data_IF_334209383304
#
_entry.id   IF_334209383304
#
_cell.length_a   1.000
_cell.length_b   1.000
_cell.length_c   1.000
_cell.angle_alpha   90.00
_cell.angle_beta   90.00
_cell.angle_gamma   90.00
#
_symmetry.space_group_name_H-M   'P 1'
#
loop_
_entity.id
_entity.type
_entity.pdbx_description
1 polymer ?
#
# COMPACT_ATOMS: atom_id res chain seq x y z
N UNK A 1 40.31 8.76 1.88
CA UNK A 1 39.83 10.20 1.34
C UNK A 1 38.47 10.34 2.20
N UNK A 2 38.60 11.61 2.98
CA UNK A 2 37.89 12.32 3.99
C UNK A 2 35.94 12.54 3.38
N UNK A 3 35.18 12.41 4.45
CA UNK A 3 34.15 12.80 4.16
C UNK A 3 33.63 13.88 5.42
N UNK A 4 33.55 14.76 4.96
CA UNK A 4 33.53 16.29 5.90
C UNK A 4 31.75 16.47 5.90
N UNK A 5 30.70 16.24 6.49
CA UNK A 5 29.60 16.31 6.51
C UNK A 5 29.13 17.97 6.74
N UNK A 6 28.21 17.96 5.34
CA UNK A 6 27.31 19.25 5.40
C UNK A 6 25.95 19.45 6.14
N UNK A 7 26.19 20.15 7.16
CA UNK A 7 24.99 20.58 8.32
C UNK A 7 24.25 22.17 7.67
N UNK A 8 23.45 22.63 7.38
CA UNK A 8 22.95 23.46 7.29
C UNK A 8 21.48 23.99 6.58
N UNK A 9 20.05 24.49 6.62
CA UNK A 9 20.07 25.20 7.72
C UNK A 9 18.32 24.94 8.12
N UNK A 10 17.94 25.08 9.18
CA UNK A 10 16.74 25.38 9.92
C UNK A 10 16.40 26.67 9.71
N UNK A 11 15.71 27.32 8.99
CA UNK A 11 14.87 28.82 9.28
C UNK A 11 13.67 29.05 9.90
N UNK A 12 14.34 29.38 11.28
CA UNK A 12 13.14 30.09 12.18
C UNK A 12 13.27 31.19 11.78
N UNK A 13 11.66 31.45 11.05
CA UNK A 13 10.70 32.17 11.00
C UNK A 13 10.37 33.12 11.97
N UNK A 14 11.17 33.87 12.36
CA UNK A 14 10.87 34.48 13.52
C UNK A 14 9.84 35.79 13.59
N UNK A 15 8.59 35.65 14.36
CA UNK A 15 7.43 36.65 14.42
C UNK A 15 7.92 38.06 14.28
N UNK A 16 7.50 39.09 13.96
CA UNK A 16 8.17 40.81 13.82
C UNK A 16 6.96 41.34 15.11
N UNK A 17 6.60 40.91 16.46
CA UNK A 17 6.34 42.42 16.74
C UNK A 17 5.12 43.03 16.41
N UNK A 18 4.31 43.21 17.76
CA UNK A 18 3.54 44.28 18.04
C UNK A 18 1.66 44.15 17.52
N UNK A 19 0.85 43.42 18.03
CA UNK A 19 -0.34 44.30 18.50
C UNK A 19 -1.69 43.67 17.40
N UNK A 20 -2.28 42.63 18.07
CA UNK A 20 -3.61 42.33 18.01
C UNK A 20 -3.89 42.09 19.03
N UNK A 21 -4.25 43.10 19.86
CA UNK A 21 -5.15 42.69 21.11
C UNK A 21 -6.86 42.74 20.71
N UNK A 22 -7.77 41.50 21.04
CA UNK A 22 -8.87 41.48 21.62
C UNK A 22 -9.70 41.21 20.21
N UNK A 23 -9.75 39.36 20.86
CA UNK A 23 -11.14 38.91 20.28
C UNK A 23 -10.76 38.01 21.46
N UNK A 24 -12.23 37.44 22.42
CA UNK A 24 -12.31 36.16 23.04
C UNK A 24 -12.09 35.15 22.64
N UNK A 25 -10.92 34.24 23.30
CA UNK A 25 -10.61 32.69 22.53
C UNK A 25 -12.09 32.27 21.84
N UNK A 26 -12.09 32.06 20.48
CA UNK A 26 -13.09 31.52 19.77
C UNK A 26 -12.17 30.04 20.13
N UNK A 27 -13.41 29.53 20.56
CA UNK A 27 -12.93 28.26 21.10
C UNK A 27 -12.39 27.07 20.23
N UNK A 28 -11.26 26.75 20.08
CA UNK A 28 -10.92 25.92 19.28
C UNK A 28 -11.87 25.10 18.94
N UNK A 29 -12.50 24.87 17.63
CA UNK A 29 -13.85 23.89 17.56
C UNK A 29 -13.38 22.65 17.70
N UNK A 30 -13.25 22.05 19.00
CA UNK A 30 -13.78 20.86 19.18
C UNK A 30 -14.66 20.61 18.75
N UNK A 31 -14.38 20.38 17.62
CA UNK A 31 -15.84 20.42 16.99
C UNK A 31 -15.43 19.02 15.63
N UNK A 32 -15.47 17.86 15.83
CA UNK A 32 -15.34 16.99 14.33
C UNK A 32 -14.33 16.39 13.89
N UNK A 33 -13.06 16.50 14.73
CA UNK A 33 -12.66 15.20 14.66
C UNK A 33 -12.27 14.79 16.21
N UNK A 34 -13.52 14.26 16.43
CA UNK A 34 -14.06 13.46 17.31
C UNK A 34 -13.09 11.91 16.68
N UNK A 35 -11.70 11.56 17.38
CA UNK A 35 -11.29 10.32 17.20
C UNK A 35 -12.76 9.51 17.13
N UNK A 36 -12.96 8.88 16.28
CA UNK A 36 -13.66 7.95 15.81
C UNK A 36 -12.68 6.68 15.99
N UNK A 37 -13.17 6.04 17.08
CA UNK A 37 -11.90 4.93 16.99
C UNK A 37 -12.45 4.35 15.43
N UNK A 38 -10.88 4.19 14.88
CA UNK A 38 -10.41 3.83 13.64
C UNK A 38 -10.74 2.42 14.66
N UNK A 39 -11.93 1.89 13.94
CA UNK A 39 -12.65 0.29 14.66
C UNK A 39 -11.18 -0.36 14.31
N UNK A 40 -10.52 -0.94 15.38
CA UNK A 40 -9.30 -1.74 14.56
C UNK A 40 -9.51 -2.64 13.79
N UNK A 41 -9.31 -2.65 12.68
CA UNK A 41 -10.00 -3.88 11.77
C UNK A 41 -9.03 -5.08 12.05
N UNK A 42 -9.89 -6.08 12.25
CA UNK A 42 -8.98 -6.82 12.30
C UNK A 42 -8.53 -7.77 11.55
N UNK A 43 -7.62 -8.67 11.39
CA UNK A 43 -7.30 -9.84 10.34
C UNK A 43 -8.34 -10.49 9.51
N UNK A 44 -9.50 -10.80 10.55
CA UNK A 44 -10.46 -11.66 9.44
C UNK A 44 -11.20 -10.41 8.58
N UNK A 45 -11.39 -9.16 9.16
CA UNK A 45 -12.65 -8.21 8.14
C UNK A 45 -11.49 -7.67 6.74
N UNK A 46 -10.01 -7.50 7.12
CA UNK A 46 -9.43 -7.26 6.26
C UNK A 46 -9.25 -8.93 5.00
N UNK A 47 -9.21 -9.86 5.47
CA UNK A 47 -9.01 -10.79 4.89
C UNK A 47 -10.34 -11.01 4.23
N UNK A 48 -11.21 -10.88 4.89
CA UNK A 48 -12.78 -11.01 4.03
C UNK A 48 -12.99 -9.88 2.54
N UNK A 49 -11.73 -8.44 2.97
CA UNK A 49 -11.90 -7.50 2.05
C UNK A 49 -11.02 -7.91 0.91
N UNK A 50 -10.02 -9.22 1.33
CA UNK A 50 -8.38 -9.43 -0.05
C UNK A 50 -9.67 -10.59 -0.50
N UNK A 51 -10.69 -11.26 -0.33
CA UNK A 51 -11.06 -12.25 -0.92
C UNK A 51 -12.62 -11.75 -1.78
N UNK A 52 -12.94 -10.77 -1.18
CA UNK A 52 -14.43 -10.10 -1.74
C UNK A 52 -15.34 -10.93 -1.30
N UNK A 53 -16.61 -11.12 -1.95
CA UNK A 53 -17.75 -11.79 -1.52
C UNK A 53 -17.87 -12.93 -2.05
N UNK A 54 -16.68 -13.55 -3.31
CA UNK A 54 -16.59 -14.13 -3.69
C UNK A 54 -15.04 -15.33 -4.08
N UNK A 55 -14.35 -14.97 -3.31
CA UNK A 55 -13.24 -15.56 -3.24
C UNK A 55 -12.69 -15.14 -4.40
N UNK A 56 -13.12 -14.74 -5.38
CA UNK A 56 -12.06 -13.57 -6.32
C UNK A 56 -11.70 -12.27 -5.89
N UNK A 57 -11.33 -11.92 -4.70
CA UNK A 57 -10.80 -10.73 -4.84
C UNK A 57 -9.39 -10.45 -4.97
N UNK A 58 -8.89 -9.09 -4.79
CA UNK A 58 -7.83 -8.54 -4.76
C UNK A 58 -6.46 -9.22 -4.92
N UNK A 59 -6.89 -9.98 -3.79
CA UNK A 59 -5.48 -10.69 -3.41
C UNK A 59 -5.40 -11.93 -4.49
N UNK A 60 -6.29 -12.66 -4.93
CA UNK A 60 -6.44 -13.97 -5.83
C UNK A 60 -5.99 -13.21 -7.05
N UNK A 61 -6.52 -12.40 -7.68
CA UNK A 61 -6.37 -11.40 -8.96
C UNK A 61 -4.44 -11.48 -8.64
N UNK A 62 -3.90 -11.15 -7.77
CA UNK A 62 -2.67 -10.83 -7.52
C UNK A 62 -1.97 -12.01 -7.58
N UNK A 63 -2.34 -13.15 -6.95
CA UNK A 63 -1.36 -14.13 -7.23
C UNK A 63 -1.65 -14.89 -8.14
N UNK A 64 -3.01 -14.49 -9.38
CA UNK A 64 -3.04 -15.13 -10.68
C UNK A 64 -2.06 -14.68 -11.46
N UNK A 65 -2.19 -13.32 -11.50
CA UNK A 65 -1.49 -12.17 -12.45
C UNK A 65 -0.07 -12.88 -12.25
N UNK A 66 0.68 -13.26 -10.77
CA UNK A 66 2.11 -13.85 -10.63
C UNK A 66 2.23 -15.07 -11.30
N UNK A 67 0.94 -15.90 -11.19
CA UNK A 67 1.48 -17.42 -11.62
C UNK A 67 1.45 -17.26 -13.18
N UNK A 68 0.48 -16.73 -14.01
CA UNK A 68 1.04 -16.60 -15.04
C UNK A 68 2.26 -15.94 -15.66
N UNK A 69 2.85 -15.05 -14.83
CA UNK A 69 4.09 -14.56 -15.04
C UNK A 69 5.03 -15.82 -14.96
N UNK A 70 5.22 -16.94 -13.83
CA UNK A 70 5.65 -18.04 -13.71
C UNK A 70 6.07 -19.21 -14.50
N UNK A 71 4.80 -18.87 -14.87
CA UNK A 71 4.64 -20.08 -15.88
C UNK A 71 4.81 -19.89 -17.25
N UNK A 72 4.59 -19.13 -17.83
CA UNK A 72 5.40 -18.21 -18.73
C UNK A 72 5.72 -16.18 -18.56
N UNK A 73 6.77 -16.32 -18.72
CA UNK A 73 7.51 -14.71 -18.33
C UNK A 73 7.57 -14.08 -19.81
N UNK A 74 6.33 -13.94 -19.93
CA UNK A 74 5.77 -13.10 -21.16
C UNK A 74 4.90 -11.85 -21.15
N UNK A 75 5.71 -10.73 -20.56
CA UNK A 75 4.62 -9.57 -20.90
C UNK A 75 3.96 -9.29 -21.10
N UNK A 76 3.54 -9.88 -22.55
CA UNK A 76 2.13 -10.09 -22.91
C UNK A 76 0.88 -10.93 -22.42
N UNK A 77 1.23 -11.36 -21.51
CA UNK A 77 -0.13 -12.33 -20.38
C UNK A 77 -0.74 -11.57 -19.74
N UNK A 78 -0.26 -10.26 -19.30
CA UNK A 78 -0.76 -9.26 -18.18
C UNK A 78 -1.11 -8.00 -18.67
N UNK A 79 -2.41 -7.55 -18.74
CA UNK A 79 -2.26 -5.76 -19.52
C UNK A 79 -2.00 -5.09 -18.33
N UNK A 80 -1.24 -3.66 -18.88
CA UNK A 80 -1.23 -2.70 -17.53
C UNK A 80 -2.30 -2.14 -17.29
N UNK A 81 -3.22 -2.21 -17.83
CA UNK A 81 -4.52 -1.97 -17.07
C UNK A 81 -5.52 -3.34 -15.72
N UNK A 82 -4.87 -4.34 -16.48
CA UNK A 82 -5.55 -5.22 -15.11
C UNK A 82 -4.29 -4.95 -13.61
N UNK A 83 -3.20 -4.69 -13.87
CA UNK A 83 -2.07 -4.68 -12.92
C UNK A 83 -2.97 -3.57 -12.25
N UNK A 84 -2.72 -2.24 -13.04
CA UNK A 84 -3.24 -1.04 -12.40
C UNK A 84 -4.44 -1.08 -11.52
N UNK A 85 -5.00 -2.24 -12.14
CA UNK A 85 -6.50 -2.06 -11.38
C UNK A 85 -6.43 -2.71 -9.95
N UNK A 86 -5.65 -4.15 -10.14
CA UNK A 86 -5.53 -4.68 -8.60
C UNK A 86 -4.28 -4.20 -8.17
N UNK A 87 -3.62 -2.82 -8.10
CA UNK A 87 -3.06 -2.56 -7.02
C UNK A 87 -3.90 -1.09 -6.60
N UNK A 88 -5.00 -0.78 -7.41
CA UNK A 88 -5.60 0.06 -6.71
C UNK A 88 -6.61 -0.70 -5.73
N UNK A 89 -7.12 -2.31 -6.32
CA UNK A 89 -7.55 -2.66 -5.02
C UNK A 89 -7.15 -2.93 -4.28
N UNK A 90 -5.60 -3.45 -3.55
CA UNK A 90 -4.90 -3.36 -2.80
C UNK A 90 -5.02 -2.20 -2.32
N UNK A 91 -4.62 -1.25 -2.95
CA UNK A 91 -4.29 -0.33 -2.10
C UNK A 91 -5.62 0.19 -1.28
N UNK A 92 -7.03 0.31 -1.59
CA UNK A 92 -8.27 0.49 -1.61
C UNK A 92 -8.29 -0.70 0.17
N UNK A 93 -7.93 -1.69 0.14
CA UNK A 93 -7.68 -2.70 1.23
C UNK A 93 -6.75 -2.16 2.14
N UNK A 94 -5.73 -1.84 1.96
CA UNK A 94 -4.69 -1.46 2.64
C UNK A 94 -5.29 -0.47 3.85
N UNK A 95 -5.70 0.50 2.90
CA UNK A 95 -6.03 1.45 3.53
C UNK A 95 -7.25 2.02 5.01
N UNK A 96 -7.80 0.51 4.90
CA UNK A 96 -8.41 -0.35 6.18
C UNK A 96 -8.29 -1.53 6.69
N UNK A 97 -7.33 -1.61 6.35
CA UNK A 97 -6.19 -3.15 7.01
C UNK A 97 -6.02 -3.08 8.44
N UNK A 98 -5.29 -3.96 8.93
CA UNK A 98 -4.85 -4.34 10.05
C UNK A 98 -3.54 -3.92 9.99
N UNK A 99 -2.86 -3.60 11.12
CA UNK A 99 -1.39 -3.51 10.66
C UNK A 99 -0.59 -4.53 11.08
N UNK A 100 -1.14 -5.84 11.10
CA UNK A 100 -0.25 -6.90 11.00
C UNK A 100 -0.64 -7.27 9.34
N UNK A 101 -1.56 -6.83 8.69
CA UNK A 101 -1.84 -7.64 7.15
C UNK A 101 -1.45 -6.56 6.50
N UNK A 102 -1.07 -5.22 6.59
CA UNK A 102 -0.62 -4.04 5.80
C UNK A 102 0.52 -4.25 5.11
N UNK A 103 1.23 -4.71 6.19
CA UNK A 103 2.85 -4.72 5.46
C UNK A 103 2.27 -5.93 4.52
N UNK A 104 2.21 -6.81 4.45
CA UNK A 104 1.72 -7.87 3.67
C UNK A 104 1.22 -7.79 2.50
N UNK A 105 0.48 -6.59 2.59
CA UNK A 105 -0.16 -6.08 1.07
C UNK A 105 0.66 -4.94 0.53
N UNK A 106 1.25 -4.17 1.66
CA UNK A 106 2.20 -3.43 0.70
C UNK A 106 3.10 -4.60 0.24
N UNK A 107 4.20 -5.50 0.52
CA UNK A 107 4.78 -6.08 -0.03
C UNK A 107 4.47 -6.66 -1.61
N UNK A 108 3.03 -6.79 -1.73
CA UNK A 108 2.48 -7.25 -2.88
C UNK A 108 1.99 -6.16 -4.06
N UNK A 109 1.74 -5.56 -3.04
CA UNK A 109 1.66 -3.70 -3.82
C UNK A 109 2.65 -3.60 -4.68
N UNK A 110 4.20 -3.76 -4.06
CA UNK A 110 5.31 -2.65 -4.36
C UNK A 110 5.32 -3.66 -5.50
N UNK A 111 5.37 -5.58 -5.36
CA UNK A 111 5.70 -6.57 -6.41
C UNK A 111 4.83 -6.04 -7.75
N UNK A 112 3.94 -5.71 -7.76
CA UNK A 112 2.52 -5.22 -8.99
C UNK A 112 3.07 -4.22 -9.23
N UNK A 113 3.52 -3.01 -8.90
CA UNK A 113 4.35 -1.84 -9.20
C UNK A 113 5.33 -2.14 -9.47
N UNK A 114 6.34 -2.81 -9.81
CA UNK A 114 7.72 -3.28 -9.93
C UNK A 114 7.33 -4.01 -11.59
N UNK A 115 6.24 -5.06 -11.15
CA UNK A 115 5.65 -5.71 -13.06
C UNK A 115 5.14 -5.05 -13.60
N UNK A 116 4.22 -4.24 -13.07
CA UNK A 116 3.78 -2.53 -14.21
C UNK A 116 5.00 -1.47 -14.66
N UNK A 117 5.92 -1.62 -14.17
CA UNK A 117 7.30 -0.65 -14.27
C UNK A 117 7.81 -1.56 -15.28
N UNK A 118 8.10 -3.17 -15.38
CA UNK A 118 8.74 -3.70 -16.02
C UNK A 118 7.84 -3.61 -17.71
N UNK A 119 6.35 -3.51 -17.41
CA UNK A 119 5.66 -3.79 -18.34
C UNK A 119 5.51 -2.56 -19.33
N UNK A 120 5.07 -1.34 -18.98
CA UNK A 120 5.19 0.08 -19.13
C UNK A 120 6.56 0.58 -19.69
N UNK A 121 8.03 0.01 -19.48
CA UNK A 121 9.11 0.48 -20.09
C UNK A 121 9.59 -0.21 -20.97
N UNK A 122 8.79 -1.51 -21.58
CA UNK A 122 9.54 -2.35 -22.38
C UNK A 122 10.70 -2.87 -22.38
N UNK A 123 11.81 -2.77 -21.18
CA UNK A 123 13.01 -2.70 -20.96
C UNK A 123 12.82 -4.54 -20.59
N UNK A 124 13.47 -5.01 -21.37
CA UNK A 124 13.60 -6.64 -21.70
C UNK A 124 14.50 -6.50 -19.54
N UNK A 125 13.77 -6.59 -18.96
CA UNK A 125 14.19 -6.77 -17.20
C UNK A 125 14.04 -8.15 -17.15
N UNK A 126 15.18 -8.94 -16.89
CA UNK A 126 14.74 -10.19 -15.98
C UNK A 126 13.85 -10.07 -14.90
N UNK A 127 12.86 -10.73 -14.73
CA UNK A 127 11.84 -10.59 -14.07
C UNK A 127 12.44 -11.76 -13.30
N UNK A 128 12.41 -11.15 -11.59
CA UNK A 128 12.62 -12.59 -10.74
C UNK A 128 11.38 -12.93 -9.88
N UNK A 129 10.78 -13.98 -10.65
CA UNK A 129 8.97 -14.38 -9.80
C UNK A 129 9.20 -14.97 -8.89
N UNK A 130 10.50 -15.16 -8.07
CA UNK A 130 10.99 -15.71 -6.96
C UNK A 130 10.52 -15.07 -5.86
N UNK A 131 10.86 -13.93 -6.30
CA UNK A 131 10.00 -12.30 -4.58
C UNK A 131 8.71 -11.85 -5.18
N UNK A 132 7.78 -12.49 -6.23
CA UNK A 132 6.66 -12.20 -6.76
C UNK A 132 5.85 -13.13 -6.36
N UNK A 133 6.31 -14.38 -6.23
CA UNK A 133 5.20 -15.65 -5.52
C UNK A 133 5.54 -15.32 -4.63
N UNK A 134 6.40 -15.47 -3.69
CA UNK A 134 6.48 -15.42 -1.98
C UNK A 134 5.75 -14.07 -1.50
N UNK A 135 5.68 -12.57 -1.99
CA UNK A 135 4.91 -11.99 -1.44
C UNK A 135 3.21 -12.68 -1.69
N UNK A 136 2.72 -13.04 -2.68
CA UNK A 136 1.65 -13.45 -3.10
C UNK A 136 1.28 -14.57 -2.12
N UNK A 137 2.01 -15.56 -1.70
CA UNK A 137 1.83 -16.99 -0.46
C UNK A 137 2.06 -16.60 0.55
N UNK A 138 2.55 -15.46 1.05
CA UNK A 138 2.46 -14.86 2.34
C UNK A 138 1.28 -14.86 3.04
N UNK A 139 0.92 -13.79 1.63
CA UNK A 139 -0.43 -12.92 1.83
C UNK A 139 -1.84 -14.32 2.15
N UNK A 140 -1.80 -14.74 0.90
CA UNK A 140 -2.61 -15.93 1.21
C UNK A 140 -2.56 -16.96 2.27
N UNK A 141 -1.51 -17.39 2.64
CA UNK A 141 -1.24 -18.27 3.71
C UNK A 141 -1.73 -17.76 5.23
N UNK A 142 -1.61 -16.43 4.98
CA UNK A 142 -1.55 -15.42 6.28
C UNK A 142 -3.40 -15.45 6.32
N UNK A 143 -3.85 -15.32 4.98
CA UNK A 143 -5.38 -15.14 5.03
C UNK A 143 -6.31 -16.42 4.87
N UNK A 144 -5.57 -17.70 4.76
CA UNK A 144 -6.40 -18.53 4.90
C UNK A 144 -6.30 -19.04 6.02
N UNK A 145 -6.01 -19.10 7.26
CA UNK A 145 -6.47 -19.60 8.61
C UNK A 145 -7.57 -18.34 8.93
N UNK A 146 -8.08 -17.18 8.63
CA UNK A 146 -9.03 -16.71 8.89
C UNK A 146 -10.16 -17.10 8.25
N UNK A 147 -10.22 -17.72 7.16
CA UNK A 147 -11.45 -18.41 5.97
C UNK A 147 -11.96 -20.24 6.47
N UNK A 148 -11.54 -20.34 7.83
CA UNK A 148 -11.91 -21.39 8.37
C UNK A 148 -13.56 -21.12 9.22
#
# INVERSE_FOLDING_TARGET
MRFVPAIAAIVLVSCPLTGCTGEPADTPAAGRYALMPTALVDDNTTCDALYGASTDGPIVDAVDIVRRFETKPDLSLVTVGELQSTIIALDDVRTRASVSSERLIDRNEVTLRQLLTIQTSRVNATVDTGVFKQAGMDLLGFCAQYLQ
#
